data_IF_639453406494
#
_entry.id   IF_639453406494
#
_cell.length_a   1.000
_cell.length_b   1.000
_cell.length_c   1.000
_cell.angle_alpha   90.00
_cell.angle_beta   90.00
_cell.angle_gamma   90.00
#
_symmetry.space_group_name_H-M   'P 1'
#
loop_
_entity.id
_entity.type
_entity.pdbx_description
1 polymer ?
#
# COMPACT_ATOMS: atom_id res chain seq x y z
N UNK A 1 -69.51 -32.35 -21.13
CA UNK A 1 -69.59 -33.02 -19.61
C UNK A 1 -68.92 -32.12 -18.78
N UNK A 2 -69.47 -30.99 -18.44
CA UNK A 2 -70.31 -31.04 -17.23
C UNK A 2 -69.48 -30.90 -15.66
N UNK A 3 -69.85 -30.16 -15.17
CA UNK A 3 -70.01 -28.64 -14.83
C UNK A 3 -69.77 -28.51 -13.43
N UNK A 4 -70.15 -26.90 -13.44
CA UNK A 4 -70.53 -26.37 -12.49
C UNK A 4 -70.23 -26.59 -10.98
N UNK A 5 -70.02 -25.06 -10.37
CA UNK A 5 -70.72 -24.26 -9.87
C UNK A 5 -71.43 -24.47 -8.04
N UNK A 6 -70.83 -22.77 -7.78
CA UNK A 6 -70.69 -22.63 -6.23
C UNK A 6 -70.00 -21.73 -5.56
N UNK A 7 -70.80 -20.71 -5.37
CA UNK A 7 -71.16 -18.97 -4.99
C UNK A 7 -71.29 -19.17 -3.56
N UNK A 8 -70.69 -17.79 -3.42
CA UNK A 8 -71.46 -17.19 -1.73
C UNK A 8 -70.72 -17.60 -0.90
N UNK A 9 -69.94 -16.41 0.05
CA UNK A 9 -70.89 -14.73 0.51
C UNK A 9 -69.34 -14.70 0.96
N UNK A 10 -69.61 -13.14 1.13
CA UNK A 10 -69.19 -12.14 2.27
C UNK A 10 -69.81 -11.94 3.88
N UNK A 11 -69.65 -11.55 4.50
CA UNK A 11 -69.39 -10.04 4.65
C UNK A 11 -68.46 -9.48 5.97
N UNK A 12 -68.34 -7.92 5.48
CA UNK A 12 -67.84 -7.26 6.05
C UNK A 12 -67.68 -6.97 7.52
N UNK A 13 -66.29 -6.31 7.88
CA UNK A 13 -65.90 -5.44 9.38
C UNK A 13 -65.26 -4.33 9.22
N UNK A 14 -65.58 -3.26 9.28
CA UNK A 14 -64.98 -1.82 9.42
C UNK A 14 -64.25 -2.37 10.51
N UNK A 15 -63.12 -1.69 10.59
CA UNK A 15 -62.73 -0.70 11.79
C UNK A 15 -61.74 -0.31 11.68
N UNK A 16 -60.97 0.83 11.77
CA UNK A 16 -60.56 2.23 11.29
C UNK A 16 -59.21 2.55 11.41
N UNK A 17 -58.75 3.19 9.92
CA UNK A 17 -57.39 2.96 9.39
C UNK A 17 -57.09 4.18 10.63
N UNK A 18 -55.82 3.99 11.60
CA UNK A 18 -54.87 5.19 11.91
C UNK A 18 -53.92 5.51 11.47
N UNK A 19 -54.18 6.81 11.30
CA UNK A 19 -53.15 7.61 10.38
C UNK A 19 -51.59 7.58 10.99
N UNK A 20 -51.12 7.36 10.32
CA UNK A 20 -49.18 7.07 9.94
C UNK A 20 -48.51 8.43 9.49
N UNK A 21 -49.09 9.83 10.90
CA UNK A 21 -48.44 10.96 10.44
C UNK A 21 -47.77 11.13 11.68
N UNK A 22 -46.39 11.04 11.83
CA UNK A 22 -45.92 11.54 13.32
C UNK A 22 -44.89 10.78 13.59
N UNK A 23 -43.17 10.83 12.99
CA UNK A 23 -42.39 10.19 13.56
C UNK A 23 -41.05 10.65 12.33
N UNK A 24 -41.20 12.38 11.88
CA UNK A 24 -40.11 12.73 11.36
C UNK A 24 -39.79 14.09 12.03
N UNK A 25 -38.96 13.99 13.16
CA UNK A 25 -38.24 15.17 13.79
C UNK A 25 -37.73 14.60 15.09
N UNK A 26 -36.34 13.84 14.90
CA UNK A 26 -35.58 13.90 16.42
C UNK A 26 -34.18 13.25 15.56
N UNK A 27 -33.76 13.94 14.42
CA UNK A 27 -32.16 13.65 13.86
C UNK A 27 -31.68 15.28 13.37
N UNK A 28 -31.90 16.14 14.78
CA UNK A 28 -31.16 17.03 14.22
C UNK A 28 -30.78 17.73 15.52
N UNK A 29 -29.12 17.41 16.37
CA UNK A 29 -28.28 17.81 17.07
C UNK A 29 -27.26 16.61 17.76
N UNK A 30 -26.86 16.09 16.50
CA UNK A 30 -25.66 15.29 16.90
C UNK A 30 -24.35 16.06 16.99
N UNK A 31 -23.84 16.51 17.80
CA UNK A 31 -22.82 17.09 17.70
C UNK A 31 -21.39 16.58 16.92
N UNK A 32 -20.79 17.20 15.77
CA UNK A 32 -19.70 17.14 15.41
C UNK A 32 -18.14 16.91 16.60
N UNK A 33 -18.49 16.10 16.97
CA UNK A 33 -17.05 15.36 17.89
C UNK A 33 -17.17 14.02 17.04
N UNK A 34 -16.17 14.23 15.79
CA UNK A 34 -15.73 12.98 15.18
C UNK A 34 -14.53 12.90 14.53
N UNK A 35 -13.35 14.00 14.80
CA UNK A 35 -12.56 13.96 13.95
C UNK A 35 -10.99 13.71 14.51
N UNK A 36 -10.91 13.33 16.03
CA UNK A 36 -10.29 12.96 16.73
C UNK A 36 -9.68 11.32 16.92
N UNK A 37 -9.63 10.57 16.28
CA UNK A 37 -9.31 9.32 16.29
C UNK A 37 -8.07 8.54 15.51
N UNK A 38 -7.35 9.46 15.16
CA UNK A 38 -5.69 8.74 14.54
C UNK A 38 -5.03 8.35 15.48
N UNK A 39 -5.03 9.35 16.22
CA UNK A 39 -3.93 9.47 17.24
C UNK A 39 -3.49 8.33 17.95
N UNK A 40 -4.76 8.14 19.05
CA UNK A 40 -4.81 6.50 19.38
C UNK A 40 -4.47 5.52 19.13
N UNK A 41 -4.43 5.20 18.11
CA UNK A 41 -3.56 3.92 17.52
C UNK A 41 -1.97 4.04 17.57
N UNK A 42 -1.23 4.75 17.54
CA UNK A 42 -0.35 5.33 17.63
C UNK A 42 0.97 5.32 18.72
N UNK A 43 -0.38 5.43 20.02
CA UNK A 43 0.22 6.34 21.64
C UNK A 43 1.66 5.34 22.05
N UNK A 44 1.54 4.12 21.36
CA UNK A 44 2.27 3.06 22.51
C UNK A 44 3.75 3.18 21.31
N UNK A 45 4.12 3.37 20.40
CA UNK A 45 4.76 3.18 18.90
C UNK A 45 6.06 4.06 19.55
N UNK A 46 7.34 3.02 19.56
CA UNK A 46 8.37 4.46 19.80
C UNK A 46 8.99 5.03 18.53
N UNK A 47 8.90 4.36 17.35
CA UNK A 47 9.26 4.46 16.10
C UNK A 47 8.11 4.19 15.01
N UNK A 48 8.02 4.95 13.38
CA UNK A 48 7.23 3.92 12.56
C UNK A 48 7.63 4.68 11.40
N UNK A 49 7.55 3.65 10.36
CA UNK A 49 8.26 3.41 9.12
C UNK A 49 6.50 3.46 8.09
N UNK A 50 6.61 4.59 7.51
CA UNK A 50 5.49 4.60 6.48
C UNK A 50 6.65 4.28 4.97
N UNK A 51 6.04 3.29 4.75
CA UNK A 51 7.01 2.33 3.14
C UNK A 51 6.66 2.89 1.95
N UNK A 52 6.82 3.54 1.06
CA UNK A 52 5.62 4.70 0.33
C UNK A 52 6.35 3.97 -0.92
N UNK A 53 5.50 2.93 -1.94
CA UNK A 53 5.77 2.82 -3.40
C UNK A 53 5.68 3.59 -4.59
N UNK A 54 6.77 4.16 -5.39
CA UNK A 54 6.64 4.80 -6.50
C UNK A 54 5.34 4.64 -7.00
N UNK A 55 5.22 5.83 -7.86
CA UNK A 55 4.32 6.07 -8.64
C UNK A 55 4.43 5.28 -10.37
N UNK A 56 3.62 5.48 -10.75
CA UNK A 56 3.23 4.72 -12.10
C UNK A 56 4.24 4.66 -13.03
N UNK A 57 4.76 3.92 -13.72
CA UNK A 57 5.88 4.11 -14.86
C UNK A 57 5.24 3.23 -15.79
N UNK A 58 5.71 4.00 -17.12
CA UNK A 58 5.23 3.03 -18.54
C UNK A 58 5.51 1.29 -18.18
N UNK A 59 6.54 0.76 -17.63
CA UNK A 59 6.84 -0.47 -17.47
C UNK A 59 5.73 -1.32 -16.79
N UNK A 60 5.07 -0.44 -15.35
CA UNK A 60 4.09 -0.93 -14.74
C UNK A 60 2.85 -1.64 -15.84
N UNK A 61 2.42 -0.51 -16.30
CA UNK A 61 1.57 -0.26 -17.54
C UNK A 61 1.83 -1.56 -18.56
N UNK A 62 2.87 -1.86 -19.30
CA UNK A 62 3.08 -2.79 -19.97
C UNK A 62 3.53 -3.85 -19.22
N UNK A 63 3.68 -4.46 -17.99
CA UNK A 63 3.44 -5.49 -17.39
C UNK A 63 5.09 -5.72 -17.53
N UNK A 64 6.14 -5.06 -17.32
CA UNK A 64 7.72 -5.13 -17.67
C UNK A 64 8.16 -5.75 -16.56
N UNK A 65 9.28 -6.52 -16.37
CA UNK A 65 9.83 -6.55 -15.06
C UNK A 65 10.82 -5.32 -14.88
N UNK A 66 10.95 -4.57 -13.46
CA UNK A 66 11.75 -3.15 -13.98
C UNK A 66 13.06 -3.36 -13.36
N UNK A 67 12.90 -3.86 -12.45
CA UNK A 67 14.36 -4.51 -11.28
C UNK A 67 15.00 -2.94 -11.19
N UNK A 68 16.19 -2.95 -11.51
CA UNK A 68 17.26 -1.73 -11.13
C UNK A 68 17.31 -0.62 -12.40
N UNK A 69 16.31 -1.36 -13.92
CA UNK A 69 16.44 -0.06 -14.41
C UNK A 69 15.80 1.08 -14.48
N UNK A 70 16.10 2.17 -14.65
CA UNK A 70 15.88 3.32 -14.84
C UNK A 70 14.93 4.14 -15.34
N UNK A 71 13.76 3.78 -15.30
CA UNK A 71 13.09 4.01 -15.89
C UNK A 71 12.06 5.20 -15.05
N UNK A 72 12.06 5.98 -15.51
CA UNK A 72 10.95 7.35 -15.19
C UNK A 72 9.78 7.01 -14.53
N UNK A 73 9.01 8.01 -14.17
CA UNK A 73 7.37 7.66 -13.50
C UNK A 73 6.58 8.33 -15.03
N UNK A 74 5.29 7.62 -15.05
CA UNK A 74 4.63 8.67 -16.22
C UNK A 74 3.44 9.69 -15.49
N UNK A 75 2.77 10.15 -16.32
CA UNK A 75 2.12 11.44 -16.35
C UNK A 75 0.96 11.20 -15.04
N UNK A 76 0.59 9.93 -14.96
CA UNK A 76 0.31 9.06 -13.72
C UNK A 76 0.36 9.09 -12.46
N UNK A 77 1.89 8.55 -12.71
CA UNK A 77 2.77 8.49 -11.60
C UNK A 77 2.90 9.51 -10.91
N UNK A 78 3.39 10.44 -11.59
CA UNK A 78 3.68 11.98 -10.89
C UNK A 78 2.42 12.36 -10.38
N UNK A 79 0.86 12.31 -10.99
CA UNK A 79 0.09 12.67 -10.51
C UNK A 79 -0.11 12.38 -8.96
N UNK A 80 0.03 10.70 -8.86
CA UNK A 80 0.08 9.93 -7.86
C UNK A 80 0.21 10.28 -6.53
N UNK A 81 1.93 10.12 -7.14
CA UNK A 81 2.97 11.23 -5.95
C UNK A 81 2.39 12.91 -5.58
N UNK A 82 2.13 13.49 -6.36
CA UNK A 82 1.44 14.70 -5.79
C UNK A 82 0.39 14.38 -5.01
N UNK A 83 -0.46 13.75 -5.19
CA UNK A 83 -1.78 13.20 -3.87
C UNK A 83 -1.33 12.79 -2.95
N UNK A 84 -0.48 11.41 -2.90
CA UNK A 84 -0.37 10.77 -1.89
C UNK A 84 1.15 11.59 -0.98
N UNK A 85 1.68 12.49 -1.60
CA UNK A 85 2.46 13.44 -0.64
C UNK A 85 2.01 14.36 -0.32
N UNK A 86 0.34 14.78 0.15
CA UNK A 86 -0.42 15.94 0.52
C UNK A 86 -1.14 14.98 1.81
N UNK A 87 -0.97 13.77 1.49
CA UNK A 87 -1.24 12.63 2.61
C UNK A 87 -0.59 12.69 3.23
N UNK A 88 0.40 12.24 3.31
CA UNK A 88 1.67 11.93 3.87
C UNK A 88 2.49 12.99 4.70
N UNK A 89 2.57 14.29 4.03
CA UNK A 89 2.98 15.85 4.97
C UNK A 89 2.11 15.65 6.12
N UNK A 90 0.64 15.91 6.20
CA UNK A 90 0.02 15.52 7.44
C UNK A 90 0.46 15.03 8.34
N UNK A 91 0.89 13.68 8.32
CA UNK A 91 1.62 12.85 9.54
C UNK A 91 2.69 13.30 9.89
N UNK A 92 3.97 14.51 9.32
CA UNK A 92 4.32 15.60 9.96
C UNK A 92 5.93 14.49 9.95
N UNK A 93 6.30 13.64 9.14
CA UNK A 93 7.19 12.69 8.76
C UNK A 93 8.79 14.20 9.12
N UNK A 94 9.34 13.16 10.31
CA UNK A 94 10.66 13.67 10.63
C UNK A 94 11.80 13.64 9.50
N UNK A 95 11.58 12.82 8.66
CA UNK A 95 12.51 12.20 7.67
C UNK A 95 11.95 11.81 6.38
N UNK A 96 12.95 11.80 5.44
CA UNK A 96 12.24 11.13 3.80
C UNK A 96 13.50 10.57 3.56
N UNK A 97 13.56 9.24 3.10
CA UNK A 97 14.45 8.59 2.86
C UNK A 97 13.73 7.74 1.44
N UNK A 98 14.53 7.77 0.38
CA UNK A 98 14.30 7.50 -0.97
C UNK A 98 15.13 6.41 -1.60
N UNK A 99 14.80 5.54 -2.55
CA UNK A 99 15.80 4.75 -3.18
C UNK A 99 16.46 5.83 -4.29
N UNK A 100 17.84 5.73 -4.76
CA UNK A 100 18.19 6.33 -5.67
C UNK A 100 17.50 6.56 -7.04
N UNK A 101 17.26 5.24 -7.42
CA UNK A 101 16.19 4.94 -8.61
C UNK A 101 15.22 6.31 -8.72
N UNK A 102 15.58 6.98 -10.14
CA UNK A 102 14.65 8.14 -10.41
C UNK A 102 13.03 8.12 -10.00
N UNK A 103 12.32 6.73 -10.58
CA UNK A 103 11.18 7.01 -10.41
C UNK A 103 10.38 6.71 -8.67
N UNK A 104 11.50 6.86 -8.03
CA UNK A 104 11.43 6.63 -6.20
C UNK A 104 11.81 8.01 -5.94
N UNK A 105 13.14 9.15 -6.37
CA UNK A 105 13.25 10.35 -5.94
C UNK A 105 12.05 10.75 -6.83
N UNK A 106 11.51 10.45 -7.67
CA UNK A 106 10.39 11.02 -8.44
C UNK A 106 9.63 11.53 -7.16
N UNK A 107 9.04 9.94 -7.06
CA UNK A 107 7.67 10.35 -6.09
C UNK A 107 8.25 11.02 -4.65
N UNK A 108 9.26 10.78 -4.26
CA UNK A 108 9.45 11.63 -2.92
C UNK A 108 9.50 13.08 -3.34
N UNK A 109 10.11 13.62 -4.74
CA UNK A 109 9.69 14.83 -4.42
C UNK A 109 8.73 15.94 -4.07
N UNK A 110 7.39 15.88 -4.44
CA UNK A 110 6.71 16.28 -3.92
C UNK A 110 6.33 16.50 -2.52
N UNK A 111 6.77 15.28 -1.70
CA UNK A 111 6.57 15.00 -0.29
C UNK A 111 7.74 16.36 0.38
N UNK A 112 9.12 16.30 -0.25
CA UNK A 112 9.80 16.73 0.75
C UNK A 112 9.81 18.64 0.36
N UNK A 113 9.04 18.67 -0.81
CA UNK A 113 8.49 20.11 -0.96
C UNK A 113 7.65 20.71 -0.29
N UNK A 114 6.69 19.83 0.20
CA UNK A 114 5.48 20.08 1.20
C UNK A 114 6.05 20.24 2.58
N UNK A 115 6.93 19.53 2.99
CA UNK A 115 7.51 19.45 3.96
C UNK A 115 8.46 20.58 4.56
N UNK A 116 9.49 20.52 3.12
CA UNK A 116 10.92 21.19 3.57
C UNK A 116 11.89 20.59 3.82
N UNK A 117 11.79 19.11 4.04
CA UNK A 117 12.67 18.22 4.25
C UNK A 117 13.54 17.52 3.24
N UNK A 118 14.85 17.56 3.22
CA UNK A 118 15.47 16.45 2.70
C UNK A 118 15.44 15.35 1.70
N UNK A 119 15.07 14.84 0.67
CA UNK A 119 15.24 13.36 0.57
C UNK A 119 17.04 12.75 0.83
N UNK A 120 17.03 11.77 1.46
CA UNK A 120 18.36 10.82 2.09
C UNK A 120 18.05 10.25 0.88
N UNK A 121 18.92 9.41 -0.31
CA UNK A 121 19.20 8.48 -0.76
C UNK A 121 20.23 7.26 -0.41
N UNK A 122 19.54 6.10 -0.69
CA UNK A 122 20.08 5.11 -0.18
C UNK A 122 19.72 3.98 -1.09
N UNK A 123 20.89 3.25 -1.55
CA UNK A 123 20.99 2.34 -2.31
C UNK A 123 20.05 1.31 -2.13
N UNK A 124 20.35 0.46 -0.81
CA UNK A 124 19.98 -0.58 0.00
C UNK A 124 18.51 -0.43 -0.19
N UNK A 125 17.59 0.74 -0.71
CA UNK A 125 16.21 0.85 -0.78
C UNK A 125 15.79 0.60 -2.56
N UNK A 126 17.04 0.24 -3.07
CA UNK A 126 16.52 -0.13 -4.33
C UNK A 126 15.42 -1.01 -4.84
N UNK A 127 15.15 -1.28 -6.03
CA UNK A 127 13.96 -2.59 -6.25
C UNK A 127 15.00 -3.49 -6.08
N UNK A 128 14.67 -5.32 -6.16
CA UNK A 128 15.12 -6.26 -6.52
C UNK A 128 15.73 -6.34 -8.27
N UNK A 129 17.20 -6.44 -8.20
CA UNK A 129 17.91 -6.11 -9.37
C UNK A 129 17.48 -8.01 -9.91
N UNK A 130 16.99 -7.42 -11.19
CA UNK A 130 16.18 -8.72 -12.06
C UNK A 130 17.12 -8.86 -13.35
N UNK A 131 17.99 -9.10 -13.22
CA UNK A 131 19.42 -9.83 -14.03
C UNK A 131 18.41 -9.97 -15.35
N UNK A 132 18.77 -10.85 -15.96
CA UNK A 132 18.10 -10.86 -17.52
C UNK A 132 16.79 -10.64 -17.48
N UNK A 133 16.18 -10.71 -16.68
CA UNK A 133 14.82 -10.41 -16.57
C UNK A 133 14.12 -8.82 -17.26
N UNK A 134 14.92 -8.10 -17.05
CA UNK A 134 14.63 -6.55 -17.12
C UNK A 134 14.20 -6.18 -18.14
N UNK A 135 13.30 -5.80 -18.22
CA UNK A 135 12.37 -5.07 -19.44
C UNK A 135 11.62 -5.82 -20.01
N UNK A 136 11.56 -7.66 -19.63
CA UNK A 136 10.15 -8.40 -20.01
C UNK A 136 9.21 -8.81 -19.36
N UNK A 137 8.55 -8.78 -19.81
CA UNK A 137 6.91 -8.96 -19.72
C UNK A 137 6.90 -10.65 -19.20
N UNK A 138 6.02 -11.13 -18.06
CA UNK A 138 5.86 -12.37 -17.29
C UNK A 138 5.91 -12.97 -18.78
N UNK A 139 4.95 -13.25 -19.69
CA UNK A 139 4.93 -14.46 -20.23
C UNK A 139 6.48 -14.77 -21.20
N UNK A 140 7.36 -13.43 -21.44
CA UNK A 140 8.30 -13.59 -21.97
C UNK A 140 9.24 -14.18 -20.79
N UNK A 141 9.46 -13.80 -19.84
CA UNK A 141 10.28 -14.52 -18.70
C UNK A 141 10.08 -16.11 -18.43
N UNK A 142 8.56 -16.10 -18.74
CA UNK A 142 8.40 -17.99 -18.62
C UNK A 142 8.67 -18.68 -19.44
N UNK A 143 8.41 -18.13 -21.03
CA UNK A 143 9.28 -18.48 -22.01
C UNK A 143 10.70 -18.80 -22.07
N UNK A 144 11.58 -17.74 -22.10
CA UNK A 144 12.85 -17.77 -21.91
C UNK A 144 13.75 -18.54 -20.69
N UNK A 145 12.62 -18.48 -19.41
CA UNK A 145 13.33 -18.95 -18.29
C UNK A 145 12.26 -19.40 -17.60
N UNK A 146 11.65 -21.04 -18.09
CA UNK A 146 10.71 -21.67 -17.13
C UNK A 146 11.23 -21.96 -15.95
N UNK A 147 12.70 -22.14 -15.52
CA UNK A 147 12.86 -22.79 -14.28
C UNK A 147 13.19 -21.95 -13.47
N UNK A 148 13.83 -20.88 -14.07
CA UNK A 148 14.19 -19.80 -12.78
C UNK A 148 12.85 -18.69 -12.56
N UNK A 149 12.01 -19.37 -13.55
CA UNK A 149 10.78 -17.94 -13.22
C UNK A 149 9.88 -18.98 -12.19
N UNK A 150 9.75 -20.39 -12.28
CA UNK A 150 9.17 -21.67 -11.24
C UNK A 150 9.96 -20.81 -9.99
N UNK A 151 10.74 -20.97 -10.02
CA UNK A 151 11.66 -20.70 -8.74
C UNK A 151 11.62 -19.29 -7.89
N UNK A 152 11.26 -18.58 -9.07
CA UNK A 152 11.37 -16.63 -9.14
C UNK A 152 12.62 -16.33 -8.32
N UNK A 153 13.13 -16.74 -9.36
CA UNK A 153 15.16 -16.39 -9.18
C UNK A 153 15.55 -15.78 -10.51
N UNK A 154 16.07 -14.52 -10.80
CA UNK A 154 15.96 -14.34 -12.29
C UNK A 154 17.43 -14.48 -12.14
N UNK A 155 18.07 -14.75 -13.57
CA UNK A 155 19.24 -15.10 -13.89
C UNK A 155 20.34 -14.11 -13.74
N UNK A 156 21.20 -14.15 -12.81
CA UNK A 156 22.12 -13.14 -13.01
C UNK A 156 21.46 -11.57 -11.63
N UNK A 157 20.28 -12.13 -10.86
CA UNK A 157 19.82 -11.57 -10.22
C UNK A 157 19.74 -11.56 -8.92
N UNK A 158 19.14 -10.99 -7.77
CA UNK A 158 19.12 -10.83 -6.56
C UNK A 158 18.24 -12.14 -6.12
N UNK A 159 18.31 -12.84 -5.36
CA UNK A 159 17.05 -13.86 -4.36
C UNK A 159 16.37 -12.66 -3.87
N UNK A 160 15.40 -13.47 -3.15
CA UNK A 160 14.24 -12.96 -2.15
C UNK A 160 14.61 -12.54 -1.01
N UNK A 161 15.81 -13.46 -0.65
CA UNK A 161 16.35 -13.61 0.79
C UNK A 161 17.44 -12.25 0.95
N UNK A 162 18.28 -11.88 -0.48
CA UNK A 162 19.24 -11.33 -0.48
C UNK A 162 18.25 -9.77 -0.13
N UNK A 163 17.32 -9.66 -1.26
CA UNK A 163 16.41 -8.00 -1.18
C UNK A 163 15.89 -7.64 0.15
N UNK A 164 15.22 -9.31 0.97
CA UNK A 164 14.88 -9.06 2.15
C UNK A 164 15.58 -8.57 3.08
N UNK A 165 17.21 -8.47 3.36
CA UNK A 165 18.42 -8.92 4.66
C UNK A 165 18.64 -7.04 3.91
N UNK A 166 19.03 -6.66 2.75
CA UNK A 166 19.43 -5.10 2.13
C UNK A 166 18.06 -4.12 2.62
N UNK A 167 17.20 -4.70 2.14
CA UNK A 167 15.79 -3.88 2.23
C UNK A 167 15.61 -3.26 3.83
N UNK A 168 15.45 -5.02 4.78
CA UNK A 168 15.23 -4.73 6.11
C UNK A 168 16.18 -3.78 7.23
N UNK A 169 17.50 -4.34 6.85
CA UNK A 169 18.55 -3.82 7.22
C UNK A 169 18.24 -2.29 7.26
N UNK A 170 18.39 -1.20 6.04
CA UNK A 170 18.07 -0.08 5.47
C UNK A 170 16.75 0.56 6.36
N UNK A 171 16.12 0.16 6.64
CA UNK A 171 14.80 0.24 7.08
C UNK A 171 14.95 0.51 8.63
N UNK A 172 15.64 -0.87 9.57
CA UNK A 172 15.71 -0.62 10.55
C UNK A 172 16.90 0.17 10.69
N UNK A 173 17.78 0.52 9.96
CA UNK A 173 18.99 1.94 10.35
C UNK A 173 18.26 3.26 10.26
N UNK A 174 17.21 3.03 9.33
CA UNK A 174 16.57 4.64 9.35
C UNK A 174 15.48 4.57 10.33
N UNK A 175 15.23 3.29 11.18
CA UNK A 175 14.23 3.49 12.18
C UNK A 175 15.35 3.58 13.72
N UNK A 176 16.34 3.10 13.69
CA UNK A 176 17.85 3.49 14.88
C UNK A 176 17.48 5.03 14.92
N UNK A 177 17.51 5.37 13.93
CA UNK A 177 18.29 7.12 13.56
C UNK A 177 16.65 8.28 14.09
N UNK A 178 16.02 7.21 14.32
CA UNK A 178 14.93 8.29 14.31
C UNK A 178 14.73 8.75 15.82
N UNK A 179 13.94 10.02 16.07
CA UNK A 179 13.64 9.92 17.65
C UNK A 179 12.51 9.72 18.03
N UNK A 180 12.43 8.92 19.29
CA UNK A 180 11.36 8.21 20.22
C UNK A 180 9.61 8.93 19.77
N UNK A 181 8.87 8.60 19.37
CA UNK A 181 7.33 8.88 18.68
C UNK A 181 7.20 9.62 17.34
N UNK A 182 8.38 9.65 16.68
CA UNK A 182 8.80 10.17 15.41
C UNK A 182 8.03 8.76 14.53
N UNK A 183 8.34 9.20 12.86
CA UNK A 183 7.98 8.92 11.51
C UNK A 183 8.70 9.04 10.78
N UNK A 184 9.64 8.15 10.11
CA UNK A 184 10.40 8.86 8.60
C UNK A 184 8.97 7.80 7.37
N UNK A 185 9.22 8.78 6.33
CA UNK A 185 8.97 8.16 5.28
C UNK A 185 9.72 7.37 4.05
N UNK A 186 9.84 6.21 3.49
CA UNK A 186 11.12 5.50 3.16
C UNK A 186 9.87 5.52 1.80
N UNK A 187 10.59 5.87 0.74
CA UNK A 187 10.30 5.84 -0.78
C UNK A 187 10.98 4.44 -1.34
N UNK A 188 10.05 3.77 -2.33
CA UNK A 188 11.29 2.84 -2.72
C UNK A 188 10.23 1.89 -3.70
N UNK A 189 9.75 0.62 -3.37
CA UNK A 189 9.97 -0.57 -4.34
C UNK A 189 8.75 -1.53 -4.19
N UNK A 190 7.95 -2.37 -4.73
CA UNK A 190 7.23 -3.59 -4.60
C UNK A 190 7.70 -4.21 -4.06
N UNK A 191 8.98 -4.90 -4.52
CA UNK A 191 9.73 -6.36 -3.91
C UNK A 191 10.69 -5.41 -2.42
N UNK A 192 11.29 -4.81 -2.35
CA UNK A 192 12.18 -4.32 -1.55
C UNK A 192 11.30 -3.89 -0.37
N UNK A 193 10.43 -3.22 -0.18
CA UNK A 193 9.12 -3.11 0.71
C UNK A 193 8.84 -4.19 1.04
N UNK A 194 8.13 -5.11 0.63
CA UNK A 194 7.36 -6.22 0.98
C UNK A 194 8.41 -7.14 1.96
N UNK A 195 9.43 -7.36 1.23
CA UNK A 195 10.70 -8.42 1.79
C UNK A 195 11.09 -7.63 2.55
N UNK A 196 11.71 -6.45 2.91
CA UNK A 196 12.22 -5.83 4.04
C UNK A 196 11.04 -5.41 5.14
N UNK A 197 10.08 -5.07 5.47
CA UNK A 197 9.32 -5.53 6.10
C UNK A 197 8.79 -6.92 6.71
N UNK A 198 8.67 -7.44 5.68
CA UNK A 198 8.41 -9.01 5.92
C UNK A 198 9.57 -9.68 7.28
N UNK A 199 10.80 -8.86 6.85
CA UNK A 199 12.18 -9.60 7.13
C UNK A 199 12.51 -8.62 8.78
N UNK A 200 11.37 -7.37 8.89
CA UNK A 200 11.52 -6.78 9.95
C UNK A 200 10.26 -7.00 11.04
N UNK A 201 9.50 -7.36 10.30
CA UNK A 201 8.09 -8.66 11.09
C UNK A 201 8.84 -9.70 11.77
N UNK A 202 10.02 -10.14 11.21
CA UNK A 202 10.57 -11.13 11.84
C UNK A 202 9.33 -12.98 11.08
N UNK A 203 8.62 -12.57 9.85
CA UNK A 203 8.54 -13.56 9.45
C UNK A 203 9.04 -14.62 8.57
N UNK A 204 8.58 -15.90 9.01
CA UNK A 204 9.46 -17.38 7.55
C UNK A 204 9.26 -16.70 6.61
N UNK A 205 10.34 -17.48 5.93
CA UNK A 205 10.24 -16.95 4.21
C UNK A 205 9.10 -17.69 3.42
N UNK A 206 9.52 -18.68 4.46
CA UNK A 206 7.25 -19.45 3.40
C UNK A 206 5.98 -18.69 3.94
N UNK A 207 6.19 -17.66 4.23
CA UNK A 207 5.41 -16.41 4.91
C UNK A 207 5.35 -15.28 3.90
N UNK A 208 6.38 -15.05 3.71
CA UNK A 208 6.70 -13.76 3.37
C UNK A 208 5.75 -13.27 1.74
N UNK A 209 5.24 -13.93 1.07
CA UNK A 209 4.09 -14.08 0.17
C UNK A 209 2.66 -13.86 0.72
N UNK A 210 2.55 -14.05 1.84
CA UNK A 210 1.41 -13.69 2.79
C UNK A 210 1.18 -11.81 3.17
N UNK A 211 2.54 -11.24 2.62
CA UNK A 211 2.62 -9.55 2.53
C UNK A 211 2.04 -9.70 0.78
N UNK A 212 0.86 -9.35 0.69
CA UNK A 212 0.49 -8.58 -0.85
C UNK A 212 1.04 -7.66 -1.30
N UNK A 213 1.55 -7.35 -2.84
CA UNK A 213 2.30 -6.63 -3.05
C UNK A 213 1.21 -5.04 -2.93
N UNK A 214 2.00 -4.15 -2.95
CA UNK A 214 1.68 -2.28 -2.71
C UNK A 214 1.04 -1.92 -4.21
N UNK A 215 0.01 -1.26 -4.04
CA UNK A 215 0.03 -0.42 -5.80
C UNK A 215 0.67 0.47 -5.82
N UNK A 216 0.88 1.39 -6.90
CA UNK A 216 1.64 2.52 -7.34
C UNK A 216 0.74 3.53 -6.41
N UNK A 217 2.01 4.55 -5.79
CA UNK A 217 1.91 5.14 -4.65
C UNK A 217 0.99 4.76 -3.51
N UNK A 218 0.56 3.34 -3.53
CA UNK A 218 0.55 3.03 -1.81
C UNK A 218 1.24 3.36 -1.28
N UNK A 219 0.83 2.76 0.25
CA UNK A 219 2.01 2.83 1.35
C UNK A 219 1.66 1.59 2.61
N UNK A 220 2.38 1.25 3.51
CA UNK A 220 2.37 0.25 4.55
C UNK A 220 3.06 1.13 5.46
N UNK A 221 2.33 0.84 6.96
CA UNK A 221 2.71 1.40 8.59
C UNK A 221 3.33 0.90 8.96
N UNK A 222 4.62 0.44 9.43
CA UNK A 222 4.96 -0.31 10.31
C UNK A 222 4.97 0.62 11.82
N UNK A 223 5.09 -0.09 12.55
CA UNK A 223 5.58 0.74 14.23
C UNK A 223 6.07 0.22 14.96
N UNK A 224 7.18 0.27 15.86
CA UNK A 224 7.57 -0.51 16.41
C UNK A 224 7.58 -0.45 18.25
N UNK A 225 6.78 -1.34 18.66
CA UNK A 225 6.45 -1.42 20.00
C UNK A 225 6.98 -2.48 20.80
N UNK A 226 7.51 -1.66 22.18
CA UNK A 226 8.83 -2.65 22.73
C UNK A 226 9.72 -3.88 21.86
N UNK A 227 10.60 -2.96 21.34
CA UNK A 227 11.02 -3.57 20.47
C UNK A 227 11.26 -4.59 19.20
N UNK A 228 9.77 -4.61 18.79
CA UNK A 228 8.77 -5.45 18.19
C UNK A 228 8.08 -4.80 17.15
N UNK A 229 8.38 -5.01 15.77
CA UNK A 229 7.87 -4.69 14.32
C UNK A 229 6.39 -4.79 14.93
N UNK A 230 5.71 -4.14 14.03
CA UNK A 230 4.15 -4.66 13.80
C UNK A 230 4.04 -4.14 12.74
N UNK A 231 3.12 -4.67 11.69
CA UNK A 231 2.23 -3.83 10.85
C UNK A 231 0.95 -2.96 10.65
N UNK A 232 0.96 -2.09 10.95
CA UNK A 232 -0.53 -1.10 10.98
C UNK A 232 -1.39 -1.27 10.28
N UNK A 233 -0.85 -0.45 9.12
CA UNK A 233 -1.75 -0.30 7.57
C UNK A 233 -1.37 -1.15 6.61
N UNK A 234 -1.69 -1.77 5.88
CA UNK A 234 -1.15 -2.33 4.16
C UNK A 234 -1.55 -1.70 2.96
N UNK A 235 -0.81 -1.17 2.25
CA UNK A 235 -1.68 -0.88 0.89
C UNK A 235 -2.99 -0.04 0.85
N UNK A 236 -2.10 0.99 1.86
CA UNK A 236 -3.41 2.42 1.82
C UNK A 236 -3.01 3.26 1.14
N UNK A 237 -4.23 3.86 0.68
CA UNK A 237 -3.80 4.99 -0.67
C UNK A 237 -5.18 5.86 -1.07
N UNK A 238 -4.98 6.37 -1.80
CA UNK A 238 -5.67 7.40 -2.17
C UNK A 238 -7.54 6.79 -2.53
N UNK A 239 -7.15 6.01 -3.60
CA UNK A 239 -8.15 5.24 -4.36
C UNK A 239 -7.76 3.26 -4.41
N UNK A 240 -8.72 2.66 -4.51
CA UNK A 240 -8.72 1.25 -4.70
C UNK A 240 -8.14 1.73 -6.52
N UNK A 241 -7.19 1.61 -6.77
CA UNK A 241 -6.18 1.51 -7.83
C UNK A 241 -5.97 -0.07 -8.04
N UNK A 242 -6.12 -0.64 -9.68
CA UNK A 242 -5.71 -2.22 -9.92
C UNK A 242 -4.29 -1.92 -9.38
N UNK A 243 -3.68 -2.73 -8.64
CA UNK A 243 -1.82 -3.30 -8.30
C UNK A 243 -1.39 -4.14 -9.77
N UNK A 244 -0.85 -2.74 -10.05
CA UNK A 244 -0.08 -2.77 -11.42
C UNK A 244 1.84 -3.72 -10.78
N UNK A 245 1.49 -4.25 -10.44
CA UNK A 245 3.01 -5.66 -10.23
C UNK A 245 3.45 -6.22 -10.36
N UNK A 246 4.51 -6.45 -11.14
CA UNK A 246 5.60 -7.33 -11.60
C UNK A 246 5.68 -8.28 -10.31
N UNK A 247 5.50 -7.92 -8.99
CA UNK A 247 5.80 -9.28 -7.80
C UNK A 247 4.45 -9.74 -7.94
N UNK A 248 4.58 -10.97 -7.95
CA UNK A 248 4.25 -12.47 -7.84
C UNK A 248 4.23 -12.52 -6.75
#
# INVERSE_FOLDING_TARGET
MDGASGAAETPAGDGPRASAAGAVAAVAAGTAEGSARPAARYHDLSVRLVLWRHGQTQWNVDGRFQGQSDIPLDPVGEQQAERAARLLAALQPAAIYSSDLIRATATAVPLARLTGLPVILDKDLRERFGGLWEGLTDTEIRARYPVEHAQWLPPGGESSGTVADRAGAAMERIAEGLAPGTLAVVVSHGAALRLGAARLLGLPEELWGAVGPLANCAWSVLGRRRGRWRLIEHNAGTLPEPVLSDDR
#
